data_IF_286742507073
#
_entry.id   IF_286742507073
#
_cell.length_a   1.000
_cell.length_b   1.000
_cell.length_c   1.000
_cell.angle_alpha   90.00
_cell.angle_beta   90.00
_cell.angle_gamma   90.00
#
_symmetry.space_group_name_H-M   'P 1'
#
loop_
_entity.id
_entity.type
_entity.pdbx_description
1 polymer ?
#
# COMPACT_ATOMS: atom_id res chain seq x y z
N UNK A 1 -11.35 -13.74 15.80
CA UNK A 1 -11.16 -13.04 14.44
C UNK A 1 -9.53 -12.07 14.96
N UNK A 2 -8.91 -12.46 15.67
CA UNK A 2 -7.83 -11.74 16.37
C UNK A 2 -6.40 -12.25 15.49
N UNK A 3 -6.38 -13.44 15.49
CA UNK A 3 -5.31 -14.34 14.27
C UNK A 3 -5.18 -14.01 13.12
N UNK A 4 -5.91 -13.56 12.50
CA UNK A 4 -6.22 -13.40 10.82
C UNK A 4 -5.98 -11.60 10.77
N UNK A 5 -6.11 -11.07 11.96
CA UNK A 5 -5.37 -9.39 11.80
C UNK A 5 -4.38 -9.76 12.44
N UNK A 6 -3.86 -10.03 13.47
CA UNK A 6 -2.06 -9.93 13.71
C UNK A 6 -1.09 -10.44 12.26
N UNK A 7 -1.48 -11.83 11.51
CA UNK A 7 -1.17 -12.29 10.87
C UNK A 7 -0.89 -11.17 9.65
N UNK A 8 -1.56 -10.39 9.04
CA UNK A 8 -1.97 -9.30 8.22
C UNK A 8 -0.70 -8.49 8.21
N UNK A 9 -1.19 -7.94 10.09
CA UNK A 9 0.22 -7.13 10.85
C UNK A 9 1.44 -7.54 10.51
N UNK A 10 1.63 -8.94 11.07
CA UNK A 10 3.24 -9.54 10.71
C UNK A 10 3.46 -9.08 9.18
N UNK A 11 2.66 -9.90 8.24
CA UNK A 11 3.04 -9.87 6.84
C UNK A 11 3.36 -8.36 6.58
N UNK A 12 2.84 -7.51 6.64
CA UNK A 12 2.57 -6.22 6.37
C UNK A 12 4.25 -5.38 7.08
N UNK A 13 4.57 -5.94 8.38
CA UNK A 13 5.98 -5.54 9.05
C UNK A 13 7.02 -6.45 8.22
N UNK A 14 6.81 -7.47 7.76
CA UNK A 14 8.08 -8.50 6.83
C UNK A 14 8.09 -7.36 5.36
N UNK A 15 7.10 -7.25 4.69
CA UNK A 15 6.83 -6.42 3.56
C UNK A 15 7.71 -5.05 3.66
N UNK A 16 7.20 -4.12 4.63
CA UNK A 16 8.08 -3.09 4.95
C UNK A 16 9.66 -3.22 5.19
N UNK A 17 10.02 -4.05 5.64
CA UNK A 17 11.51 -4.73 6.29
C UNK A 17 12.13 -5.13 4.88
N UNK A 18 11.11 -5.22 3.53
CA UNK A 18 11.89 -5.79 2.61
C UNK A 18 12.49 -4.94 1.80
N UNK A 19 11.49 -3.50 2.07
CA UNK A 19 11.60 -2.18 1.52
C UNK A 19 12.68 -1.55 1.78
N UNK A 20 14.35 -1.98 2.38
CA UNK A 20 14.67 -0.87 2.80
C UNK A 20 16.40 -1.22 2.92
N UNK A 21 17.05 -0.65 2.20
CA UNK A 21 18.90 -1.05 1.69
C UNK A 21 19.33 0.86 2.29
N UNK A 22 19.92 0.93 3.53
CA UNK A 22 20.73 1.61 4.21
C UNK A 22 20.92 3.42 3.41
N UNK A 23 20.24 4.07 3.09
CA UNK A 23 20.20 5.38 2.68
C UNK A 23 18.82 5.67 2.19
N UNK A 24 17.85 4.94 1.61
CA UNK A 24 16.50 5.35 1.43
C UNK A 24 15.61 4.78 2.72
N UNK A 25 16.07 3.93 3.20
CA UNK A 25 15.78 3.78 4.72
C UNK A 25 14.87 4.62 5.36
N UNK A 26 15.89 5.55 5.80
CA UNK A 26 15.19 7.26 6.92
C UNK A 26 13.55 7.77 6.11
N UNK A 27 13.78 8.08 4.49
CA UNK A 27 12.05 8.31 4.35
C UNK A 27 11.50 7.44 4.06
N UNK A 28 11.86 5.88 4.08
CA UNK A 28 10.93 4.80 3.91
C UNK A 28 10.26 4.30 5.27
N UNK A 29 11.27 4.77 6.11
CA UNK A 29 10.84 4.55 7.33
C UNK A 29 9.34 5.40 8.37
N UNK A 30 9.51 6.70 7.68
CA UNK A 30 9.28 8.10 8.28
C UNK A 30 7.66 7.58 7.23
N UNK A 31 7.69 7.15 6.32
CA UNK A 31 6.60 6.96 5.38
C UNK A 31 5.55 5.45 6.19
N UNK A 32 6.48 4.91 6.32
CA UNK A 32 5.52 3.39 7.02
C UNK A 32 5.40 3.78 8.43
N UNK A 33 6.13 4.40 9.00
CA UNK A 33 5.52 5.36 10.27
C UNK A 33 4.51 5.97 10.32
N UNK A 34 4.48 7.03 9.18
CA UNK A 34 2.85 7.67 8.52
C UNK A 34 1.61 6.89 8.90
N UNK A 35 1.96 5.81 7.72
CA UNK A 35 0.84 4.50 7.31
C UNK A 35 0.45 4.23 8.97
N UNK A 36 1.19 3.51 9.34
CA UNK A 36 1.09 2.71 10.98
C UNK A 36 0.45 3.58 11.89
N UNK A 37 0.48 4.82 11.50
CA UNK A 37 -0.11 5.97 12.58
C UNK A 37 -1.20 6.42 12.16
N UNK A 38 -1.50 6.06 11.26
CA UNK A 38 -3.20 5.85 10.49
C UNK A 38 -3.77 5.01 10.75
N UNK A 39 -3.22 4.01 11.50
CA UNK A 39 -3.91 2.66 11.36
C UNK A 39 -3.81 1.52 10.07
N UNK A 40 -3.28 2.17 8.73
CA UNK A 40 -3.13 1.54 7.93
C UNK A 40 -4.37 1.81 6.99
N UNK A 41 -4.86 3.01 7.13
CA UNK A 41 -6.44 3.24 6.66
C UNK A 41 -7.53 2.57 6.73
N UNK A 42 -7.47 1.67 7.88
CA UNK A 42 -8.54 0.98 8.39
C UNK A 42 -9.39 2.06 8.65
N UNK A 43 -11.12 1.74 8.77
CA UNK A 43 -12.27 2.27 8.96
C UNK A 43 -12.22 3.78 8.37
N UNK A 44 -11.89 3.72 7.44
CA UNK A 44 -12.11 5.18 6.47
C UNK A 44 -13.28 4.95 5.18
N UNK A 45 -13.70 6.22 5.11
CA UNK A 45 -14.36 6.29 3.70
C UNK A 45 -13.82 5.88 2.63
N UNK A 46 -14.19 5.60 1.79
CA UNK A 46 -13.71 4.81 0.43
C UNK A 46 -13.00 5.86 -0.37
N UNK A 47 -13.59 7.17 -0.31
CA UNK A 47 -13.25 7.75 -1.18
C UNK A 47 -12.20 8.95 -0.18
N UNK A 48 -11.85 9.41 1.33
CA UNK A 48 -10.56 9.59 1.92
C UNK A 48 -9.33 8.38 1.57
N UNK A 49 -10.00 6.79 1.54
CA UNK A 49 -9.23 5.81 1.32
C UNK A 49 -8.39 5.86 -0.23
N UNK A 50 -8.94 6.41 -1.27
CA UNK A 50 -8.85 6.63 -2.19
C UNK A 50 -7.77 7.40 -2.41
N UNK A 51 -8.50 8.68 -1.74
CA UNK A 51 -6.64 10.08 -1.69
C UNK A 51 -5.44 9.63 -1.09
N UNK A 52 -5.50 8.95 -0.05
CA UNK A 52 -4.55 8.11 0.79
C UNK A 52 -3.86 7.38 0.22
N UNK A 53 -4.32 6.60 -0.65
CA UNK A 53 -3.63 5.61 -1.09
C UNK A 53 -2.61 6.28 -2.57
N UNK A 54 -3.02 7.13 -2.89
CA UNK A 54 -2.95 7.88 -4.06
C UNK A 54 -1.59 8.77 -3.58
N UNK A 55 -1.64 9.41 -2.80
CA UNK A 55 -0.46 10.33 -1.90
C UNK A 55 0.74 9.41 -1.60
N UNK A 56 0.33 8.07 -1.01
CA UNK A 56 1.46 7.03 -0.40
C UNK A 56 1.90 6.57 -1.43
N UNK A 57 1.31 6.19 -2.54
CA UNK A 57 1.96 5.65 -3.59
C UNK A 57 2.55 6.57 -4.70
N UNK A 58 2.40 7.61 -4.57
CA UNK A 58 3.34 8.91 -5.06
C UNK A 58 4.64 9.00 -4.05
N UNK A 59 4.41 8.91 -2.95
CA UNK A 59 5.59 9.27 -2.13
C UNK A 59 6.35 7.85 -2.10
N UNK A 60 5.76 6.82 -2.40
CA UNK A 60 6.12 5.77 -2.41
C UNK A 60 7.56 5.61 -3.41
N UNK A 61 6.79 5.71 -4.56
CA UNK A 61 7.57 5.66 -6.58
C UNK A 61 8.38 6.65 -6.18
N UNK A 62 8.81 7.94 -5.68
CA UNK A 62 9.81 8.87 -5.35
C UNK A 62 11.01 8.29 -4.79
N UNK A 63 10.95 7.44 -3.58
CA UNK A 63 11.54 6.53 -2.34
C UNK A 63 12.26 5.35 -3.31
N UNK A 64 11.65 5.00 -4.21
CA UNK A 64 12.15 4.18 -4.95
C UNK A 64 13.33 3.01 -4.84
N UNK A 65 13.29 2.24 -3.70
CA UNK A 65 13.98 1.48 -2.73
C UNK A 65 14.67 0.25 -2.80
N UNK A 66 14.71 0.16 -4.26
CA UNK A 66 15.25 -0.97 -4.52
C UNK A 66 15.98 -1.30 -6.01
N UNK A 67 17.68 -1.71 -6.09
CA UNK A 67 17.57 -1.12 -7.88
C UNK A 67 16.78 -1.72 -8.68
N UNK A 68 16.75 -3.04 -8.42
CA UNK A 68 15.18 -3.31 -8.90
C UNK A 68 13.96 -4.07 -8.76
N UNK A 69 12.94 -4.40 -9.51
CA UNK A 69 11.80 -5.15 -8.69
C UNK A 69 10.89 -4.02 -8.18
N UNK A 70 11.24 -3.06 -7.81
CA UNK A 70 10.15 -2.07 -7.20
C UNK A 70 8.41 -2.07 -7.68
N UNK A 71 8.29 -2.36 -8.83
CA UNK A 71 6.61 -2.22 -9.28
C UNK A 71 5.91 -3.40 -9.11
N UNK A 72 6.87 -4.42 -8.38
CA UNK A 72 6.43 -5.91 -7.71
C UNK A 72 6.20 -6.05 -6.44
N UNK A 73 6.90 -5.27 -6.04
CA UNK A 73 7.29 -5.02 -4.58
C UNK A 73 6.24 -4.28 -4.25
N UNK A 74 5.64 -3.40 -4.65
CA UNK A 74 4.87 -2.28 -4.77
C UNK A 74 3.59 -2.91 -4.72
N UNK A 75 3.47 -3.27 -6.22
CA UNK A 75 1.99 -4.24 -6.49
C UNK A 75 1.67 -5.13 -5.29
N UNK A 76 2.86 -5.85 -4.88
CA UNK A 76 2.16 -6.91 -4.00
C UNK A 76 2.11 -6.35 -2.23
N UNK A 77 2.70 -5.14 -1.78
CA UNK A 77 1.97 -4.22 -0.96
C UNK A 77 0.87 -3.74 -0.73
N UNK A 78 0.04 -2.85 -1.91
CA UNK A 78 -0.87 -2.62 -2.15
C UNK A 78 -1.99 -3.40 -2.27
N UNK A 79 -1.79 -4.62 -3.09
CA UNK A 79 -2.91 -5.39 -2.57
C UNK A 79 -3.29 -5.61 -0.96
N UNK A 80 -2.35 -6.25 -1.01
CA UNK A 80 -1.97 -6.67 0.87
C UNK A 80 -2.70 -5.22 1.86
N UNK A 81 -2.50 -3.96 1.35
CA UNK A 81 -2.87 -3.01 1.98
C UNK A 81 -4.27 -2.68 2.09
N UNK A 82 -4.87 -2.80 0.74
CA UNK A 82 -6.37 -2.84 0.58
C UNK A 82 -6.90 -4.46 0.69
N UNK A 83 -6.78 -5.70 0.83
CA UNK A 83 -7.06 -6.99 1.16
C UNK A 83 -7.49 -6.11 2.95
N UNK A 84 -6.38 -5.60 3.77
CA UNK A 84 -6.49 -6.06 4.73
C UNK A 84 -7.78 -4.41 5.33
N UNK A 85 -8.29 -3.68 4.38
CA UNK A 85 -9.01 -2.32 3.84
C UNK A 85 -10.51 -2.90 3.74
N UNK A 86 -10.39 -4.39 3.39
CA UNK A 86 -11.82 -4.92 2.57
C UNK A 86 -11.60 -4.73 1.26
N UNK A 87 -10.87 -4.36 0.51
CA UNK A 87 -11.03 -3.94 -0.83
C UNK A 87 -10.06 -4.89 -1.54
N UNK A 88 -10.25 -5.11 -2.93
CA UNK A 88 -9.42 -5.42 -4.03
C UNK A 88 -9.23 -4.58 -5.02
N UNK A 89 -7.63 -5.16 -5.79
CA UNK A 89 -7.23 -4.33 -6.28
C UNK A 89 -7.47 -4.85 -8.27
N UNK A 90 -7.75 -3.96 -8.75
CA UNK A 90 -7.84 -4.65 -10.57
C UNK A 90 -6.45 -3.55 -10.79
N UNK A 91 -5.17 -4.45 -11.22
CA UNK A 91 -3.97 -3.87 -12.04
C UNK A 91 -3.95 -3.53 -13.14
N UNK A 92 -4.48 -4.35 -14.34
CA UNK A 92 -5.29 -4.07 -15.44
C UNK A 92 -5.54 -2.37 -16.39
N UNK A 93 -6.33 -1.48 -15.08
CA UNK A 93 -6.32 -0.35 -15.34
C UNK A 93 -5.48 0.75 -15.00
N UNK A 94 -4.08 0.22 -14.95
CA UNK A 94 -2.99 0.90 -14.61
C UNK A 94 -1.55 0.95 -15.48
N UNK A 95 -2.47 0.33 -16.36
CA UNK A 95 -0.81 -0.32 -17.52
C UNK A 95 -1.31 1.69 -18.59
N UNK A 96 -0.91 2.31 -18.25
CA UNK A 96 -0.90 4.14 -19.07
C UNK A 96 -0.95 5.00 -18.38
N UNK A 97 -0.53 5.59 -17.00
CA UNK A 97 -0.98 6.16 -16.42
C UNK A 97 -0.04 7.01 -15.13
N UNK A 98 1.01 7.70 -15.65
CA UNK A 98 1.94 8.00 -14.34
C UNK A 98 1.31 8.78 -13.53
N UNK A 99 0.00 9.53 -13.44
CA UNK A 99 -0.19 10.36 -12.31
C UNK A 99 -1.75 10.64 -12.22
N UNK A 100 -2.72 9.24 -12.70
CA UNK A 100 -4.01 9.47 -12.76
C UNK A 100 -4.75 8.62 -12.14
N UNK A 101 -4.20 7.13 -12.28
CA UNK A 101 -4.56 5.93 -12.24
C UNK A 101 -5.72 5.15 -10.85
N UNK A 102 -5.33 5.83 -9.51
CA UNK A 102 -5.86 5.37 -8.94
C UNK A 102 -7.54 5.31 -8.33
N UNK A 103 -8.21 6.69 -9.00
CA UNK A 103 -9.57 6.28 -9.14
C UNK A 103 -10.53 5.91 -8.99
N UNK A 104 -10.20 4.42 -10.09
CA UNK A 104 -10.70 3.38 -10.31
C UNK A 104 -10.19 2.04 -9.88
N UNK A 105 -8.99 2.04 -8.83
CA UNK A 105 -8.58 0.91 -8.29
C UNK A 105 -9.50 -0.27 -7.43
N UNK A 106 -10.50 0.11 -6.96
CA UNK A 106 -10.98 -0.65 -6.05
C UNK A 106 -12.72 -1.65 -6.06
N UNK A 107 -12.18 -2.56 -6.95
CA UNK A 107 -13.16 -3.83 -6.66
C UNK A 107 -14.66 -3.45 -5.38
N UNK A 108 -15.44 -3.86 -5.81
CA UNK A 108 -16.30 -3.26 -4.94
C UNK A 108 -16.37 -4.11 -2.98
N UNK A 109 -16.68 -3.78 -2.28
CA UNK A 109 -15.82 -4.42 -0.92
C UNK A 109 -16.37 -6.00 -1.10
N UNK A 110 -15.12 -6.64 -0.53
CA UNK A 110 -14.84 -8.07 -0.55
C UNK A 110 -15.80 -8.46 0.09
N UNK A 111 -17.06 -8.66 -0.14
CA UNK A 111 -18.60 -9.20 0.25
C UNK A 111 -17.99 -10.35 1.40
N UNK A 112 -18.07 -10.45 2.87
CA UNK A 112 -18.39 -11.79 3.97
C UNK A 112 -19.87 -12.09 3.44
#
# INVERSE_FOLDING_TARGET
MNGLVNLGKLIFQKVIHAFVLSRIEVEANKLFKQLQSQNYFQHIEKQKLIMQLADFYCELNVIHPFREGNGRTQRIFFEHLLAYCGYGVDWSQIENLRNVGFKLMLKGSMDT
#
